data_IF_528259173621
#
_entry.id   IF_528259173621
#
_cell.length_a   1.000
_cell.length_b   1.000
_cell.length_c   1.000
_cell.angle_alpha   90.00
_cell.angle_beta   90.00
_cell.angle_gamma   90.00
#
_symmetry.space_group_name_H-M   'P 1'
#
loop_
_entity.id
_entity.type
_entity.pdbx_description
1 polymer ?
#
# COMPACT_ATOMS: atom_id res chain seq x y z
N UNK A 1 33.34 -45.95 11.56
CA UNK A 1 32.37 -45.02 12.14
C UNK A 1 32.51 -43.84 12.58
N UNK A 2 31.91 -42.50 12.04
CA UNK A 2 32.53 -41.05 11.90
C UNK A 2 31.66 -40.85 13.78
N UNK A 3 32.51 -39.96 14.13
CA UNK A 3 31.73 -39.39 15.50
C UNK A 3 30.49 -38.44 14.99
N UNK A 4 29.69 -38.68 16.38
CA UNK A 4 28.33 -37.50 16.04
C UNK A 4 28.72 -36.23 16.01
N UNK A 5 29.99 -36.04 16.77
CA UNK A 5 30.48 -34.50 17.16
C UNK A 5 30.78 -33.69 15.83
N UNK A 6 31.53 -34.93 15.28
CA UNK A 6 31.93 -34.52 13.04
C UNK A 6 30.69 -34.50 12.55
N UNK A 7 29.94 -35.26 12.67
CA UNK A 7 28.81 -35.02 12.10
C UNK A 7 27.84 -33.96 11.99
N UNK A 8 27.52 -33.85 13.37
CA UNK A 8 27.45 -32.05 13.38
C UNK A 8 27.92 -30.72 13.17
N UNK A 9 29.17 -30.90 13.51
CA UNK A 9 29.94 -30.19 12.65
C UNK A 9 29.45 -29.77 11.22
N UNK A 10 29.61 -30.70 10.51
CA UNK A 10 29.34 -31.46 8.95
C UNK A 10 28.07 -30.31 9.01
N UNK A 11 26.94 -30.91 9.10
CA UNK A 11 25.56 -30.16 9.08
C UNK A 11 25.86 -28.64 9.20
N UNK A 12 26.08 -28.39 10.19
CA UNK A 12 26.30 -26.99 10.99
C UNK A 12 26.88 -25.98 9.80
N UNK A 13 28.14 -26.69 9.61
CA UNK A 13 28.60 -26.04 8.07
C UNK A 13 28.35 -25.77 7.20
N UNK A 14 27.51 -26.44 7.03
CA UNK A 14 26.68 -27.18 5.40
C UNK A 14 25.35 -26.31 5.29
N UNK A 15 24.58 -26.33 6.49
CA UNK A 15 23.86 -24.80 6.46
C UNK A 15 24.24 -23.77 6.38
N UNK A 16 25.54 -23.51 6.62
CA UNK A 16 26.42 -22.08 6.89
C UNK A 16 26.54 -21.78 5.54
N UNK A 17 26.11 -22.66 4.50
CA UNK A 17 26.55 -22.48 3.03
C UNK A 17 28.05 -22.50 2.79
N UNK A 18 29.02 -23.30 3.66
CA UNK A 18 30.38 -23.21 3.18
C UNK A 18 30.32 -24.62 2.09
N UNK A 19 31.66 -24.18 1.32
CA UNK A 19 31.92 -25.20 0.36
C UNK A 19 32.22 -26.97 0.68
N UNK A 20 31.71 -27.53 0.25
CA UNK A 20 32.17 -29.15 0.61
C UNK A 20 33.85 -29.61 0.90
N UNK A 21 33.95 -28.73 0.18
CA UNK A 21 35.80 -29.11 0.16
C UNK A 21 36.53 -28.26 0.97
N UNK A 22 35.51 -27.33 1.90
CA UNK A 22 36.28 -26.45 2.74
C UNK A 22 35.78 -27.15 3.90
N UNK A 23 35.06 -27.81 4.18
CA UNK A 23 34.09 -28.26 5.14
C UNK A 23 34.88 -29.58 5.48
N UNK A 24 35.06 -30.49 4.35
CA UNK A 24 36.34 -31.44 4.64
C UNK A 24 37.21 -31.21 4.66
N UNK A 25 38.22 -30.18 4.69
CA UNK A 25 39.39 -29.50 5.54
C UNK A 25 39.27 -29.22 6.66
N UNK A 26 38.36 -28.54 7.22
CA UNK A 26 38.00 -27.76 8.40
C UNK A 26 38.19 -29.61 9.35
N UNK A 27 37.38 -30.46 9.04
CA UNK A 27 36.91 -31.36 9.71
C UNK A 27 37.50 -32.50 9.31
N UNK A 28 39.15 -32.58 8.86
CA UNK A 28 39.94 -33.71 8.27
C UNK A 28 39.44 -34.95 7.75
N UNK A 29 38.19 -34.52 7.37
CA UNK A 29 37.67 -35.92 6.51
C UNK A 29 37.49 -35.87 5.02
N UNK A 30 37.37 -37.06 4.36
CA UNK A 30 36.80 -36.78 2.69
C UNK A 30 35.75 -35.97 2.34
N UNK A 31 35.78 -35.73 0.64
CA UNK A 31 34.35 -35.04 0.88
C UNK A 31 33.61 -36.00 0.33
N UNK A 32 33.61 -37.24 -0.06
CA UNK A 32 32.62 -38.18 -0.19
C UNK A 32 31.81 -38.58 0.96
N UNK A 33 32.49 -38.50 2.56
CA UNK A 33 31.91 -38.42 3.76
C UNK A 33 31.23 -37.59 4.06
N UNK A 34 31.19 -36.23 3.46
CA UNK A 34 30.38 -35.04 3.68
C UNK A 34 28.83 -35.31 2.77
N UNK A 35 29.43 -36.01 1.81
CA UNK A 35 28.40 -36.48 1.32
C UNK A 35 27.46 -37.28 1.88
N UNK A 36 28.01 -38.33 2.37
CA UNK A 36 27.04 -39.33 3.20
C UNK A 36 26.51 -38.49 4.10
N UNK A 37 26.93 -37.98 5.02
CA UNK A 37 26.49 -37.22 6.24
C UNK A 37 25.67 -36.27 5.93
N UNK A 38 25.66 -35.50 4.64
CA UNK A 38 24.03 -34.68 4.12
C UNK A 38 23.07 -35.31 3.77
N UNK A 39 23.63 -36.63 2.97
CA UNK A 39 22.47 -37.42 2.82
C UNK A 39 22.11 -38.41 3.32
N UNK A 40 22.46 -38.37 4.24
CA UNK A 40 22.13 -39.04 5.89
C UNK A 40 20.85 -38.06 6.21
N UNK A 41 20.91 -37.05 6.66
CA UNK A 41 20.61 -35.96 6.93
C UNK A 41 19.34 -35.20 6.50
N UNK A 42 19.51 -35.12 4.91
CA UNK A 42 18.43 -34.90 4.02
C UNK A 42 17.02 -36.12 4.08
N UNK A 43 17.46 -37.32 4.34
CA UNK A 43 16.78 -37.98 4.99
C UNK A 43 15.49 -37.92 6.55
N UNK A 44 16.23 -36.64 7.11
CA UNK A 44 15.17 -36.46 8.19
C UNK A 44 14.64 -35.17 7.87
N UNK A 45 15.37 -34.13 7.23
CA UNK A 45 15.11 -33.04 6.45
C UNK A 45 15.25 -32.51 5.11
N UNK A 46 14.00 -32.73 4.58
CA UNK A 46 13.80 -32.58 3.04
C UNK A 46 14.36 -30.94 2.60
N UNK A 47 13.87 -30.03 3.95
CA UNK A 47 14.47 -28.87 3.78
C UNK A 47 15.98 -28.49 3.87
N UNK A 48 17.24 -29.51 4.11
CA UNK A 48 18.16 -28.90 4.16
C UNK A 48 18.52 -28.07 3.42
N UNK A 49 18.87 -28.02 2.29
CA UNK A 49 19.00 -27.65 0.85
C UNK A 49 18.60 -26.64 0.58
N UNK A 50 17.04 -26.24 0.69
CA UNK A 50 16.68 -25.06 0.51
C UNK A 50 17.63 -23.81 1.69
N UNK A 51 17.16 -24.26 3.08
CA UNK A 51 18.04 -23.77 3.94
C UNK A 51 19.65 -23.12 3.69
N UNK A 52 19.97 -24.13 3.19
CA UNK A 52 21.78 -24.14 2.66
C UNK A 52 21.51 -22.97 1.45
N UNK A 53 20.58 -22.47 0.72
CA UNK A 53 20.35 -22.39 -0.58
C UNK A 53 20.21 -20.40 0.03
N UNK A 54 19.00 -20.70 1.06
CA UNK A 54 18.91 -19.59 1.81
C UNK A 54 20.24 -18.98 2.52
N UNK A 55 20.81 -19.43 3.09
CA UNK A 55 22.35 -19.15 4.00
C UNK A 55 23.09 -18.75 3.05
N UNK A 56 23.70 -19.13 1.43
CA UNK A 56 24.13 -18.79 0.55
C UNK A 56 23.56 -17.63 -0.21
N UNK A 57 22.41 -17.52 -0.18
CA UNK A 57 22.54 -16.05 -1.09
C UNK A 57 21.87 -14.96 0.22
N UNK A 58 22.04 -15.39 1.21
CA UNK A 58 22.24 -14.58 2.61
C UNK A 58 23.85 -13.80 2.75
N UNK A 59 24.66 -14.36 2.27
CA UNK A 59 26.27 -13.77 2.61
C UNK A 59 26.58 -13.13 1.28
N UNK A 60 25.74 -13.80 -0.06
CA UNK A 60 26.81 -13.28 -1.02
C UNK A 60 25.70 -12.02 -1.35
N UNK A 61 24.46 -11.70 -0.78
CA UNK A 61 23.43 -10.30 -0.70
C UNK A 61 24.27 -9.04 0.36
N UNK A 62 25.04 -9.46 0.97
CA UNK A 62 25.73 -8.71 2.22
C UNK A 62 24.58 -8.39 2.97
N UNK A 63 23.02 -9.11 2.63
CA UNK A 63 22.03 -9.20 3.60
C UNK A 63 22.33 -9.41 5.30
N UNK A 64 22.17 -8.24 6.14
CA UNK A 64 22.33 -8.35 7.49
C UNK A 64 21.13 -9.17 7.88
N UNK A 65 20.97 -10.11 9.11
CA UNK A 65 19.76 -10.72 9.27
C UNK A 65 19.14 -9.86 9.95
N UNK A 66 19.40 -8.95 10.20
CA UNK A 66 18.35 -7.84 10.98
C UNK A 66 17.16 -7.04 9.50
N UNK A 67 17.79 -7.39 8.30
CA UNK A 67 16.75 -7.39 6.92
C UNK A 67 15.85 -8.66 7.25
N UNK A 68 16.48 -9.59 7.48
CA UNK A 68 15.22 -10.66 7.29
C UNK A 68 14.02 -10.79 8.95
N UNK A 69 14.63 -9.56 9.56
CA UNK A 69 13.43 -9.34 10.72
C UNK A 69 12.01 -8.85 10.20
N UNK A 70 12.36 -8.07 9.32
CA UNK A 70 11.42 -6.92 8.69
C UNK A 70 10.45 -8.17 7.92
N UNK A 71 10.80 -8.62 6.93
CA UNK A 71 10.61 -9.44 6.09
C UNK A 71 9.44 -10.66 7.30
N UNK A 72 10.18 -11.05 7.98
CA UNK A 72 9.28 -12.40 8.71
C UNK A 72 7.98 -11.01 9.63
N UNK A 73 8.65 -10.16 9.93
CA UNK A 73 7.64 -9.11 10.59
C UNK A 73 6.17 -8.87 9.75
N UNK A 74 6.23 -8.46 8.37
CA UNK A 74 5.36 -8.50 7.17
C UNK A 74 4.81 -9.44 6.86
N UNK A 75 5.46 -10.58 6.98
CA UNK A 75 4.98 -11.95 6.76
C UNK A 75 4.03 -12.32 8.07
N UNK A 76 4.02 -12.19 9.08
CA UNK A 76 3.42 -12.57 10.51
C UNK A 76 1.73 -11.11 10.13
N UNK A 77 2.21 -10.14 9.81
CA UNK A 77 1.43 -8.78 9.92
C UNK A 77 0.12 -9.73 8.76
N UNK A 78 0.79 -9.80 7.82
CA UNK A 78 0.02 -10.45 6.36
C UNK A 78 -1.06 -11.84 7.02
N UNK A 79 -0.49 -12.88 7.39
CA UNK A 79 -0.79 -13.63 8.38
C UNK A 79 -2.12 -13.59 9.16
N UNK A 80 -1.45 -12.50 9.90
CA UNK A 80 -2.49 -12.69 11.47
C UNK A 80 -3.81 -11.20 10.28
N UNK A 81 -3.73 -11.02 9.31
CA UNK A 81 -4.78 -10.13 8.31
C UNK A 81 -5.64 -11.11 7.56
N UNK A 82 -5.39 -12.25 7.45
CA UNK A 82 -5.62 -13.54 6.62
C UNK A 82 -5.15 -12.32 4.88
N UNK A 83 -4.08 -12.07 4.87
CA UNK A 83 -3.74 -10.97 3.17
C UNK A 83 -2.36 -12.10 3.09
N UNK A 84 -2.69 -12.13 1.79
CA UNK A 84 -1.47 -13.29 0.75
C UNK A 84 -0.49 -12.08 0.50
N UNK A 85 0.68 -12.49 0.53
CA UNK A 85 2.22 -11.76 0.33
C UNK A 85 1.75 -10.96 -0.53
N UNK A 86 1.47 -11.90 -2.15
CA UNK A 86 1.12 -11.71 -3.50
C UNK A 86 0.33 -10.40 -3.35
N UNK A 87 -0.94 -10.38 -2.95
CA UNK A 87 -1.77 -9.69 -2.47
C UNK A 87 -1.32 -7.70 -1.90
N UNK A 88 -0.34 -8.53 -0.82
CA UNK A 88 0.18 -7.50 -0.46
C UNK A 88 1.64 -6.33 -1.31
N UNK A 89 2.30 -7.38 -1.88
CA UNK A 89 3.22 -6.48 -2.89
C UNK A 89 2.04 -5.69 -3.91
N UNK A 90 1.35 -6.38 -4.66
CA UNK A 90 0.43 -6.09 -5.13
C UNK A 90 -0.20 -4.68 -5.35
N UNK A 91 -0.26 -4.56 -3.82
CA UNK A 91 -0.98 -3.28 -3.15
C UNK A 91 0.42 -2.50 -3.51
N UNK A 92 1.45 -2.69 -2.61
CA UNK A 92 2.46 -2.00 -2.90
C UNK A 92 3.05 -1.29 -4.01
N UNK A 93 2.53 -2.19 -5.49
CA UNK A 93 3.15 -1.65 -6.83
C UNK A 93 2.10 -0.34 -7.34
N UNK A 94 0.65 -1.10 -6.87
CA UNK A 94 -0.42 -0.03 -7.12
C UNK A 94 -0.23 1.20 -5.95
N UNK A 95 0.17 1.30 -5.24
CA UNK A 95 0.56 2.69 -4.46
C UNK A 95 1.77 3.36 -5.41
N UNK A 96 2.87 2.49 -5.40
CA UNK A 96 4.23 2.73 -6.23
C UNK A 96 3.49 3.71 -7.45
N UNK A 97 3.14 3.16 -8.36
CA UNK A 97 2.59 3.80 -9.73
C UNK A 97 1.75 4.90 -9.70
N UNK A 98 0.62 4.41 -8.54
CA UNK A 98 -0.20 5.59 -8.23
C UNK A 98 0.71 6.79 -8.00
N UNK A 99 1.78 6.77 -7.10
CA UNK A 99 2.20 8.30 -6.49
C UNK A 99 3.16 8.33 -7.51
N UNK A 100 3.41 7.79 -8.39
CA UNK A 100 4.31 7.70 -9.64
C UNK A 100 3.74 8.86 -11.08
N UNK A 101 2.87 8.47 -11.04
CA UNK A 101 2.04 9.06 -11.97
C UNK A 101 1.21 10.49 -11.67
N UNK A 102 1.30 10.53 -10.44
CA UNK A 102 0.74 12.03 -9.49
C UNK A 102 1.86 12.71 -9.00
N UNK A 103 3.03 12.16 -9.39
CA UNK A 103 4.14 13.13 -8.87
C UNK A 103 4.75 13.30 -7.58
N UNK A 104 4.01 12.32 -6.65
CA UNK A 104 3.86 12.35 -4.83
C UNK A 104 5.09 11.05 -4.53
N UNK A 105 5.28 11.26 -3.82
CA UNK A 105 6.30 10.34 -2.95
C UNK A 105 5.37 9.35 -1.92
N UNK A 106 5.91 8.13 -2.00
CA UNK A 106 5.11 6.84 -1.72
C UNK A 106 4.92 7.10 0.17
N UNK A 107 5.49 7.79 0.61
CA UNK A 107 5.70 8.18 2.53
C UNK A 107 4.78 9.16 2.60
N UNK A 108 4.79 10.13 1.93
CA UNK A 108 3.82 11.21 1.45
C UNK A 108 2.88 11.22 1.46
N UNK A 109 2.44 9.62 0.71
CA UNK A 109 0.55 9.51 -0.03
C UNK A 109 0.33 8.30 0.94
N UNK A 110 1.45 7.30 1.77
CA UNK A 110 1.09 6.93 2.82
C UNK A 110 0.14 7.42 4.04
N UNK A 111 1.20 8.80 4.21
CA UNK A 111 1.31 9.43 5.60
C UNK A 111 -0.31 10.08 5.33
N UNK A 112 -0.50 10.40 4.14
CA UNK A 112 -2.17 10.88 3.80
C UNK A 112 -3.26 10.07 3.61
N UNK A 113 -3.35 9.18 3.27
CA UNK A 113 -4.17 7.94 3.28
C UNK A 113 -4.13 7.68 5.24
N UNK A 114 -3.03 7.48 6.09
CA UNK A 114 -3.27 7.29 7.13
C UNK A 114 -4.06 8.33 7.76
N UNK A 115 -3.97 9.64 7.63
CA UNK A 115 -4.21 10.84 8.35
C UNK A 115 -6.11 10.91 7.78
N UNK A 116 -6.28 10.30 6.39
CA UNK A 116 -7.40 9.80 5.73
C UNK A 116 -8.43 9.41 7.12
N UNK A 117 -8.24 8.28 6.85
CA UNK A 117 -8.35 6.89 7.46
C UNK A 117 -8.73 7.28 8.84
N UNK A 118 -7.95 8.39 9.66
CA UNK A 118 -7.87 8.40 10.65
C UNK A 118 -9.36 9.23 10.77
N UNK A 119 -9.23 10.16 10.10
CA UNK A 119 -10.40 11.40 10.43
C UNK A 119 -11.65 10.97 10.01
N UNK A 120 -11.67 9.94 9.37
CA UNK A 120 -13.15 9.21 9.00
C UNK A 120 -13.70 8.30 9.95
N UNK A 121 -12.73 7.77 10.74
CA UNK A 121 -13.01 7.12 12.21
C UNK A 121 -13.09 7.76 12.65
N UNK A 122 -13.06 9.14 13.02
CA UNK A 122 -13.32 9.97 13.92
C UNK A 122 -14.39 10.79 13.84
N UNK A 123 -15.03 10.85 12.53
CA UNK A 123 -16.14 11.01 12.21
C UNK A 123 -17.57 10.06 12.01
N UNK A 124 -17.04 8.81 12.49
CA UNK A 124 -18.22 7.43 12.19
C UNK A 124 -18.13 7.22 10.87
N UNK A 125 -17.78 7.95 9.58
CA UNK A 125 -17.68 7.49 8.42
C UNK A 125 -16.94 6.34 7.93
N UNK A 126 -17.49 5.22 7.10
CA UNK A 126 -16.97 4.19 6.78
C UNK A 126 -16.19 4.57 5.81
N UNK A 127 -14.97 3.79 4.76
CA UNK A 127 -14.15 4.26 3.49
C UNK A 127 -15.88 4.18 2.64
N UNK A 128 -16.90 2.84 2.52
CA UNK A 128 -17.72 3.16 1.83
C UNK A 128 -18.70 4.02 1.90
N UNK A 129 -18.91 4.84 3.23
CA UNK A 129 -19.67 6.35 3.17
C UNK A 129 -18.88 7.19 2.46
N UNK A 130 -18.13 7.10 2.23
CA UNK A 130 -17.14 8.37 2.16
C UNK A 130 -17.10 8.33 0.74
N UNK A 131 -17.06 7.14 0.01
CA UNK A 131 -17.77 7.43 -1.56
C UNK A 131 -18.56 8.15 -1.93
N UNK A 132 -20.04 7.34 -1.25
CA UNK A 132 -20.88 8.05 -1.73
C UNK A 132 -21.63 9.33 -1.17
N UNK A 133 -20.50 10.08 0.25
CA UNK A 133 -20.73 11.34 0.42
C UNK A 133 -20.24 12.58 -0.59
N UNK A 134 -18.68 11.44 -0.93
CA UNK A 134 -18.02 12.43 -2.03
C UNK A 134 -18.50 12.53 -3.28
N UNK A 135 -19.50 11.56 -3.88
CA UNK A 135 -20.37 11.89 -5.09
C UNK A 135 -21.40 12.24 -4.48
N UNK A 136 -22.10 12.58 -3.81
CA UNK A 136 -23.00 12.98 -3.31
C UNK A 136 -23.13 15.19 -3.03
N UNK A 137 -21.77 15.09 -2.56
CA UNK A 137 -21.15 16.75 -2.42
C UNK A 137 -20.82 17.14 -3.79
N UNK A 138 -20.17 16.21 -4.85
CA UNK A 138 -19.72 16.55 -5.88
C UNK A 138 -21.14 17.21 -7.20
N UNK A 139 -22.09 16.31 -6.55
CA UNK A 139 -23.46 16.45 -7.71
C UNK A 139 -23.89 17.89 -7.15
N UNK A 140 -24.10 17.77 -5.97
CA UNK A 140 -24.68 19.31 -5.14
C UNK A 140 -23.67 20.26 -6.04
N UNK A 141 -22.56 20.39 -5.77
CA UNK A 141 -21.88 21.52 -6.24
C UNK A 141 -21.94 21.43 -7.73
N UNK A 142 -21.79 20.99 -8.33
CA UNK A 142 -22.31 20.87 -10.17
C UNK A 142 -23.73 21.80 -10.49
N UNK A 143 -24.45 21.60 -9.08
CA UNK A 143 -25.80 21.60 -9.48
C UNK A 143 -25.96 23.20 -9.39
N UNK A 144 -25.11 23.68 -8.15
CA UNK A 144 -25.24 25.16 -7.68
C UNK A 144 -24.51 26.05 -8.40
N UNK A 145 -23.15 25.28 -9.38
CA UNK A 145 -22.66 26.33 -10.41
C UNK A 145 -23.60 26.20 -11.71
N UNK A 146 -24.42 25.21 -11.55
CA UNK A 146 -25.32 25.30 -12.86
C UNK A 146 -26.32 26.55 -12.78
N UNK A 147 -26.93 26.25 -11.84
CA UNK A 147 -27.67 27.43 -10.91
C UNK A 147 -27.44 28.73 -11.00
N UNK A 148 -25.82 29.00 -10.42
CA UNK A 148 -25.50 30.36 -10.67
C UNK A 148 -25.18 30.70 -11.95
N UNK A 149 -24.86 29.54 -13.21
CA UNK A 149 -24.75 30.46 -14.12
C UNK A 149 -25.97 30.99 -15.12
N UNK A 150 -27.36 30.04 -14.65
CA UNK A 150 -28.26 30.59 -15.30
C UNK A 150 -29.03 31.61 -14.65
N UNK A 151 -28.89 31.97 -13.61
CA UNK A 151 -29.02 33.13 -12.52
C UNK A 151 -28.31 34.12 -12.89
N UNK A 152 -27.40 34.49 -13.62
CA UNK A 152 -26.12 35.41 -14.07
C UNK A 152 -26.75 35.62 -15.52
N UNK A 153 -27.25 34.71 -16.36
CA UNK A 153 -27.62 34.61 -17.90
C UNK A 153 -28.92 35.50 -17.57
N UNK A 154 -30.19 35.19 -16.86
CA UNK A 154 -31.01 35.77 -16.61
C UNK A 154 -30.94 37.34 -16.37
N UNK A 155 -30.20 37.29 -14.95
CA UNK A 155 -29.24 38.98 -15.05
C UNK A 155 -29.16 39.54 -16.15
N UNK A 156 -28.07 39.15 -16.80
CA UNK A 156 -27.51 39.62 -17.96
C UNK A 156 -28.75 39.83 -19.20
N UNK A 157 -29.87 39.21 -18.93
CA UNK A 157 -30.74 39.18 -20.15
C UNK A 157 -31.33 40.02 -20.01
N UNK A 158 -31.95 40.48 -18.86
CA UNK A 158 -32.69 41.26 -18.12
C UNK A 158 -32.30 42.90 -18.19
N UNK A 159 -30.69 43.11 -18.08
CA UNK A 159 -30.04 44.08 -18.07
C UNK A 159 -29.98 44.61 -19.56
N UNK A 160 -29.98 44.04 -20.31
CA UNK A 160 -29.78 43.92 -21.99
C UNK A 160 -31.75 44.47 -22.30
N UNK A 161 -32.89 43.79 -22.40
CA UNK A 161 -33.83 43.68 -22.81
C UNK A 161 -34.38 45.33 -22.25
N UNK A 162 -34.40 45.51 -20.21
CA UNK A 162 -34.91 46.76 -19.72
C UNK A 162 -34.15 47.98 -19.73
N UNK A 163 -33.14 48.23 -20.44
CA UNK A 163 -31.72 49.06 -20.31
C UNK A 163 -31.50 49.83 -18.92
N UNK A 164 -31.69 48.65 -17.89
CA UNK A 164 -31.77 49.02 -16.59
C UNK A 164 -30.39 48.73 -15.98
N UNK A 165 -29.61 49.45 -15.14
CA UNK A 165 -28.43 49.30 -14.44
C UNK A 165 -28.62 48.56 -13.40
N UNK A 166 -27.72 47.70 -12.78
CA UNK A 166 -28.22 46.81 -11.96
C UNK A 166 -28.17 47.16 -10.63
N UNK A 167 -28.12 48.20 -10.57
CA UNK A 167 -28.62 49.13 -9.39
C UNK A 167 -30.24 49.48 -8.92
N UNK A 168 -30.94 49.42 -9.99
CA UNK A 168 -32.16 49.67 -10.17
C UNK A 168 -33.00 48.23 -10.13
N UNK A 169 -32.10 47.05 -10.62
CA UNK A 169 -33.01 45.75 -10.28
C UNK A 169 -32.53 45.46 -8.98
N UNK A 170 -32.15 45.87 -8.03
CA UNK A 170 -31.58 45.81 -6.64
C UNK A 170 -32.55 46.24 -5.49
N UNK A 171 -33.08 47.64 -6.35
CA UNK A 171 -33.82 48.49 -6.01
C UNK A 171 -35.48 48.02 -6.04
N UNK A 172 -35.85 47.70 -7.11
CA UNK A 172 -36.87 46.76 -7.41
C UNK A 172 -37.33 45.74 -6.72
N UNK A 173 -36.36 44.87 -6.63
CA UNK A 173 -36.57 43.61 -6.06
C UNK A 173 -36.87 44.29 -4.00
N UNK A 174 -36.08 45.37 -3.53
CA UNK A 174 -36.02 45.39 -2.29
C UNK A 174 -37.29 46.64 -2.09
N UNK A 175 -37.81 47.17 -2.83
CA UNK A 175 -39.41 48.11 -3.03
C UNK A 175 -40.09 47.48 -2.53
N UNK A 176 -40.80 46.11 -3.29
CA UNK A 176 -42.03 45.26 -3.73
C UNK A 176 -41.92 44.03 -2.82
N UNK A 177 -42.99 43.43 -1.91
CA UNK A 177 -42.53 42.82 -0.86
C UNK A 177 -43.85 41.69 -1.43
N UNK A 178 -44.55 42.33 -2.46
CA UNK A 178 -46.06 41.90 -2.57
C UNK A 178 -45.63 40.86 -4.39
N UNK A 179 -45.02 40.55 -4.89
CA UNK A 179 -44.96 39.60 -6.24
C UNK A 179 -44.47 38.25 -6.24
N UNK A 180 -45.03 37.24 -5.18
CA UNK A 180 -44.41 36.18 -5.20
C UNK A 180 -45.67 35.54 -5.29
N UNK A 181 -47.07 35.41 -5.72
CA UNK A 181 -48.12 34.38 -6.08
C UNK A 181 -48.86 34.53 -7.39
N UNK A 182 -48.44 33.98 -8.03
CA UNK A 182 -49.13 33.16 -9.30
C UNK A 182 -48.00 32.59 -10.39
N UNK A 183 -48.36 31.19 -11.11
CA UNK A 183 -47.79 30.14 -11.99
C UNK A 183 -46.84 29.48 -11.05
N UNK A 184 -47.19 28.42 -10.83
CA UNK A 184 -48.04 27.50 -11.65
C UNK A 184 -47.41 26.57 -12.95
#
# INVERSE_FOLDING_TARGET
MIPVSIKRNVILQWLQGIPRDKIARMNEISTGTISNIVDDERDVDLEIDYTRTLAVYLMNEETQVRTFSWAVRLYNISLELGISIETTEALIHKIHEHCFKKQKSVPDFANLLIDHITLTEQHGISLDQFERIYMGLLAKKNLYEEQAREAKMLRDTEIRLYGTTHEELVRLSTSNPFTVKSLN
#
